data_IF_763554458604
#
_entry.id   IF_763554458604
#
_cell.length_a   1.000
_cell.length_b   1.000
_cell.length_c   1.000
_cell.angle_alpha   90.00
_cell.angle_beta   90.00
_cell.angle_gamma   90.00
#
_symmetry.space_group_name_H-M   'P 1'
#
loop_
_entity.id
_entity.type
_entity.pdbx_description
1 polymer ?
#
# COMPACT_ATOMS: atom_id res chain seq x y z
N UNK A 1 16.17 0.56 3.56
CA UNK A 1 14.55 0.09 3.82
C UNK A 1 13.83 0.16 5.34
N UNK A 2 13.30 0.81 5.42
CA UNK A 2 11.86 1.07 6.29
C UNK A 2 11.50 0.21 7.12
N UNK A 3 11.57 0.23 8.12
CA UNK A 3 10.51 -0.49 9.36
C UNK A 3 8.98 -0.37 9.03
N UNK A 4 7.97 -1.29 8.59
CA UNK A 4 6.71 -0.77 8.29
C UNK A 4 6.08 -0.33 9.05
N UNK A 5 6.46 -0.28 10.89
CA UNK A 5 5.77 0.75 11.49
C UNK A 5 5.85 2.36 11.02
N UNK A 6 7.33 2.60 10.76
CA UNK A 6 7.98 3.83 10.10
C UNK A 6 6.85 4.67 8.42
N UNK A 7 6.92 3.34 8.13
CA UNK A 7 5.83 3.51 7.15
C UNK A 7 4.85 4.14 7.41
N UNK A 8 4.05 3.24 8.25
CA UNK A 8 2.69 3.65 8.67
C UNK A 8 2.59 4.74 9.27
N UNK A 9 3.58 5.39 9.98
CA UNK A 9 3.36 6.81 11.12
C UNK A 9 3.50 7.87 9.64
N UNK A 10 4.27 7.80 8.42
CA UNK A 10 4.31 8.37 7.42
C UNK A 10 2.92 8.70 6.77
N UNK A 11 2.08 7.40 6.46
CA UNK A 11 1.03 7.48 5.90
C UNK A 11 -0.45 8.06 6.81
N UNK A 12 -0.31 7.65 8.26
CA UNK A 12 -0.92 8.17 9.08
C UNK A 12 -0.81 9.71 9.07
N UNK A 13 0.39 10.35 9.10
CA UNK A 13 0.35 11.58 8.58
C UNK A 13 0.30 12.35 7.86
N UNK A 14 0.02 11.64 6.33
CA UNK A 14 -0.48 12.06 5.16
C UNK A 14 -1.62 12.16 5.68
N UNK A 15 -3.20 11.07 6.13
CA UNK A 15 -3.97 11.19 6.48
C UNK A 15 -4.51 12.40 7.37
N UNK A 16 -3.81 12.55 8.42
CA UNK A 16 -3.87 14.01 9.23
C UNK A 16 -3.83 14.93 8.52
N UNK A 17 -2.85 15.41 7.69
CA UNK A 17 -2.49 16.59 7.13
C UNK A 17 -3.77 16.94 6.17
N UNK A 18 -4.17 16.27 5.23
CA UNK A 18 -5.29 15.91 4.30
C UNK A 18 -5.92 14.60 3.86
N UNK A 19 -7.04 14.08 4.59
CA UNK A 19 -7.38 12.93 4.28
C UNK A 19 -8.39 13.20 3.15
N UNK A 20 -8.60 13.75 2.30
CA UNK A 20 -9.13 13.82 0.87
C UNK A 20 -8.46 13.54 -0.15
N UNK A 21 -7.07 14.50 -0.36
CA UNK A 21 -5.68 13.72 -0.97
C UNK A 21 -5.49 12.45 -0.73
N UNK A 22 -5.54 12.24 1.11
CA UNK A 22 -4.58 10.81 1.07
C UNK A 22 -5.65 9.62 0.40
N UNK A 23 -7.03 10.28 0.79
CA UNK A 23 -8.01 9.33 -0.40
C UNK A 23 -7.77 8.98 -1.75
N UNK A 24 -7.95 9.86 -2.10
CA UNK A 24 -7.72 10.41 -3.68
C UNK A 24 -5.65 9.18 -4.16
N UNK A 25 -4.89 9.46 -3.31
CA UNK A 25 -3.88 8.80 -3.68
C UNK A 25 -3.62 7.71 -3.36
N UNK A 26 -4.14 6.64 -2.61
CA UNK A 26 -4.51 5.30 -2.05
C UNK A 26 -5.69 4.91 -3.34
N UNK A 27 -6.42 5.50 -3.48
CA UNK A 27 -7.73 5.04 -4.82
C UNK A 27 -6.97 5.30 -5.70
N UNK A 28 -5.91 6.33 -6.45
CA UNK A 28 -4.93 6.02 -7.53
C UNK A 28 -4.53 4.98 -7.66
N UNK A 29 -5.04 3.91 -9.03
CA UNK A 29 -4.06 2.84 -9.14
C UNK A 29 -4.04 2.73 -10.82
N UNK A 30 -2.50 2.62 -11.23
CA UNK A 30 -2.15 2.03 -12.43
C UNK A 30 -2.29 1.19 -12.87
N UNK A 31 -2.08 0.44 -13.98
CA UNK A 31 -2.68 -0.81 -14.66
C UNK A 31 -0.84 -1.12 -15.09
N UNK A 32 -0.04 -2.26 -14.16
CA UNK A 32 0.97 -2.87 -14.37
C UNK A 32 0.75 -3.84 -15.64
N UNK A 33 2.04 -4.39 -16.51
CA UNK A 33 2.31 -5.16 -17.19
C UNK A 33 2.58 -6.41 -16.64
N UNK A 34 2.62 -7.49 -17.77
CA UNK A 34 2.63 -8.92 -16.83
C UNK A 34 4.23 -9.34 -17.08
N UNK A 35 4.84 -8.44 -16.92
CA UNK A 35 6.10 -8.56 -16.48
C UNK A 35 6.62 -8.28 -15.09
N UNK A 36 5.36 -7.76 -13.97
CA UNK A 36 5.76 -7.63 -12.79
C UNK A 36 5.23 -8.95 -12.16
N UNK A 37 4.14 -9.87 -12.50
CA UNK A 37 4.18 -10.77 -11.61
C UNK A 37 5.14 -11.58 -12.01
N UNK A 38 6.58 -11.73 -12.40
CA UNK A 38 7.66 -12.33 -12.80
C UNK A 38 8.85 -11.74 -12.19
N UNK A 39 8.43 -10.49 -11.77
CA UNK A 39 9.81 -9.44 -11.20
C UNK A 39 9.78 -10.32 -9.75
N UNK A 40 10.87 -10.43 -9.30
CA UNK A 40 11.65 -9.92 -7.61
C UNK A 40 11.56 -8.47 -7.03
N UNK A 41 10.86 -7.67 -7.54
CA UNK A 41 10.90 -6.27 -7.57
C UNK A 41 9.85 -6.29 -6.12
N UNK A 42 10.33 -6.03 -5.00
CA UNK A 42 9.96 -5.79 -3.83
C UNK A 42 8.04 -5.60 -3.77
N UNK A 43 7.84 -4.83 -4.63
CA UNK A 43 6.80 -3.92 -4.58
C UNK A 43 5.05 -4.85 -4.33
N UNK A 44 4.42 -4.32 -3.99
CA UNK A 44 3.01 -5.57 -3.97
C UNK A 44 1.74 -4.62 -4.73
N UNK A 45 1.42 -5.80 -5.46
CA UNK A 45 0.18 -5.33 -6.45
C UNK A 45 -1.03 -6.18 -6.14
N UNK A 46 -2.24 -5.42 -6.53
CA UNK A 46 -2.97 -6.06 -6.61
C UNK A 46 -3.44 -6.69 -7.86
N UNK A 47 -4.31 -7.87 -8.10
CA UNK A 47 -5.21 -8.52 -8.79
C UNK A 47 -6.23 -8.51 -9.17
N UNK A 48 -7.22 -7.63 -9.88
CA UNK A 48 -8.96 -7.41 -10.16
C UNK A 48 -9.23 -8.80 -10.63
N UNK A 49 -10.62 -8.89 -10.73
CA UNK A 49 -11.40 -9.75 -10.68
C UNK A 49 -11.29 -10.21 -11.91
N UNK A 50 -11.15 -8.69 -13.29
CA UNK A 50 -10.99 -9.44 -14.55
C UNK A 50 -9.45 -10.02 -15.16
N UNK A 51 -8.68 -9.93 -13.75
CA UNK A 51 -7.33 -10.20 -14.55
C UNK A 51 -6.05 -9.39 -14.44
N UNK A 52 -6.68 -8.02 -14.43
CA UNK A 52 -5.51 -6.69 -14.57
C UNK A 52 -4.81 -6.65 -13.42
N UNK A 53 -3.64 -6.44 -13.69
CA UNK A 53 -2.59 -6.08 -12.33
C UNK A 53 -2.60 -4.76 -12.20
N UNK A 54 -2.80 -4.22 -11.02
CA UNK A 54 -2.59 -2.88 -10.79
C UNK A 54 -1.44 -2.39 -9.30
N UNK A 55 -1.20 -1.35 -9.28
CA UNK A 55 -0.27 -0.76 -7.86
C UNK A 55 -0.99 0.57 -7.70
N UNK A 56 -1.23 1.10 -6.27
CA UNK A 56 -1.14 2.19 -6.10
C UNK A 56 -0.04 2.67 -5.05
N UNK A 57 -0.11 4.00 -4.40
CA UNK A 57 0.74 3.90 -3.75
C UNK A 57 1.25 3.15 -2.46
N UNK A 58 0.27 2.84 -1.85
CA UNK A 58 0.69 1.93 -1.03
C UNK A 58 1.57 0.64 -1.30
N UNK A 59 1.08 0.07 -2.07
CA UNK A 59 2.10 -0.96 -2.96
C UNK A 59 3.13 -0.82 -3.64
N UNK A 60 3.42 0.73 -3.95
CA UNK A 60 4.55 0.68 -4.33
C UNK A 60 5.42 1.40 -3.12
N UNK A 61 5.12 2.10 -1.65
CA UNK A 61 5.76 2.30 -0.55
C UNK A 61 6.42 0.88 0.31
N UNK A 62 4.90 -0.25 0.03
CA UNK A 62 5.51 -1.18 0.44
C UNK A 62 6.64 -2.08 -0.02
N UNK A 63 7.13 -1.99 -1.04
CA UNK A 63 8.29 -2.38 -1.75
C UNK A 63 9.55 -1.32 -0.96
N UNK A 64 9.35 -0.69 -0.18
CA UNK A 64 10.43 0.01 0.74
C UNK A 64 10.95 -0.57 1.80
N UNK A 65 9.46 -1.37 2.24
CA UNK A 65 9.66 -1.73 4.08
C UNK A 65 10.80 -3.15 4.05
N UNK A 66 11.44 -3.00 5.27
CA UNK A 66 12.27 -3.93 5.55
C UNK A 66 11.36 -5.72 5.70
N UNK A 67 12.27 -6.54 4.73
CA UNK A 67 11.21 -7.80 4.97
C UNK A 67 11.28 -8.47 6.23
N UNK A 68 9.99 -8.96 6.76
CA UNK A 68 9.49 -9.51 8.09
C UNK A 68 8.71 -8.50 8.73
N UNK A 69 9.35 -7.62 8.67
CA UNK A 69 8.08 -6.15 9.38
C UNK A 69 7.10 -5.80 9.26
N UNK A 70 6.88 -6.40 7.87
CA UNK A 70 5.20 -6.77 7.50
C UNK A 70 5.15 -5.50 6.36
N UNK A 71 3.58 -5.19 6.11
CA UNK A 71 2.90 -3.96 5.36
C UNK A 71 1.87 -3.37 5.52
N UNK A 72 2.11 -1.98 5.12
CA UNK A 72 1.06 -1.13 5.58
C UNK A 72 -0.26 -1.57 4.71
N UNK A 73 -1.38 -1.52 4.86
CA UNK A 73 -2.16 -1.51 4.97
C UNK A 73 -3.53 -0.59 5.15
N UNK A 74 -4.35 0.28 3.99
CA UNK A 74 -5.62 0.96 4.61
C UNK A 74 -6.50 0.32 4.75
N UNK A 75 -7.20 1.01 6.03
CA UNK A 75 -8.32 0.75 6.55
C UNK A 75 -9.51 1.83 6.09
N UNK A 76 -10.78 0.96 5.71
CA UNK A 76 -11.46 1.67 5.29
C UNK A 76 -13.12 1.16 5.94
N UNK A 77 -13.87 2.23 6.33
CA UNK A 77 -15.25 2.06 6.71
C UNK A 77 -16.09 2.60 5.73
N UNK A 78 -17.18 1.73 5.78
CA UNK A 78 -18.41 2.05 4.45
C UNK A 78 -17.41 2.49 2.82
N UNK A 79 -16.64 2.07 2.65
CA UNK A 79 -16.12 2.57 1.66
C UNK A 79 -15.27 4.00 1.48
N UNK A 80 -14.81 4.60 2.70
CA UNK A 80 -13.90 5.74 3.04
C UNK A 80 -12.88 5.50 3.88
N UNK A 81 -11.86 6.13 3.47
CA UNK A 81 -10.37 5.62 4.24
C UNK A 81 -10.07 6.30 5.36
N UNK A 82 -10.25 5.39 6.52
CA UNK A 82 -10.23 5.96 7.56
C UNK A 82 -8.81 5.72 8.88
N UNK A 83 -7.91 5.35 7.91
CA UNK A 83 -6.19 5.68 8.41
C UNK A 83 -5.57 4.06 7.43
N UNK A 84 -4.61 4.12 8.35
CA UNK A 84 -3.47 3.13 7.83
C UNK A 84 -3.57 1.76 8.71
N UNK A 85 -3.20 0.89 8.62
CA UNK A 85 -2.80 -0.35 9.68
C UNK A 85 -1.00 -0.62 9.02
N UNK A 86 -0.50 -1.89 10.19
CA UNK A 86 0.52 -3.02 9.60
C UNK A 86 0.04 -4.22 9.57
N UNK A 87 0.10 -5.25 8.58
CA UNK A 87 -0.42 -6.65 8.50
C UNK A 87 0.82 -7.31 8.05
N UNK A 88 0.66 -9.01 8.45
CA UNK A 88 1.80 -9.72 8.21
C UNK A 88 3.20 -9.43 9.25
N UNK A 89 3.58 -8.87 9.98
CA UNK A 89 4.11 -8.82 10.43
C UNK A 89 5.11 -10.12 11.65
N UNK A 90 6.04 -10.73 11.46
CA UNK A 90 6.01 -11.88 12.04
C UNK A 90 6.23 -11.46 13.57
N UNK A 91 5.07 -11.91 14.60
CA UNK A 91 5.22 -12.02 15.91
C UNK A 91 6.24 -11.88 16.90
#
# INVERSE_FOLDING_TARGET
MMDAKDLLALFNRLYETDPVAAAELVDHRVVCNESFLSSDAPFVCSKRGDGVITMGVVGFVNGMARPGTGYVAAVYDDCKLTGFTVVGAEQ
#
